data_IF_986312246287
#
_entry.id   IF_986312246287
#
_cell.length_a   1.000
_cell.length_b   1.000
_cell.length_c   1.000
_cell.angle_alpha   90.00
_cell.angle_beta   90.00
_cell.angle_gamma   90.00
#
_symmetry.space_group_name_H-M   'P 1'
#
loop_
_entity.id
_entity.type
_entity.pdbx_description
1 polymer ?
#
# COMPACT_ATOMS: atom_id res chain seq x y z
N UNK A 1 15.16 -21.40 7.60
CA UNK A 1 16.64 -21.14 6.94
C UNK A 1 16.44 -22.58 5.68
N UNK A 2 17.46 -22.01 4.64
CA UNK A 2 17.47 -23.30 3.09
C UNK A 2 17.05 -25.13 3.86
N UNK A 3 17.76 -25.38 4.98
CA UNK A 3 17.93 -26.77 5.06
C UNK A 3 15.98 -27.01 5.67
N UNK A 4 15.57 -26.41 6.38
CA UNK A 4 14.63 -26.63 6.51
C UNK A 4 13.53 -26.18 5.71
N UNK A 5 14.04 -25.30 5.02
CA UNK A 5 12.14 -24.83 3.77
C UNK A 5 12.31 -26.55 2.92
N UNK A 6 14.00 -26.75 2.13
CA UNK A 6 13.81 -28.10 1.82
C UNK A 6 13.34 -29.44 2.50
N UNK A 7 13.21 -29.50 3.97
CA UNK A 7 12.76 -30.33 4.55
C UNK A 7 11.36 -29.63 4.58
N UNK A 8 10.71 -29.46 4.40
CA UNK A 8 9.02 -28.74 4.47
C UNK A 8 9.14 -29.27 2.52
N UNK A 9 9.35 -28.96 1.52
CA UNK A 9 9.18 -29.06 0.41
C UNK A 9 9.26 -30.15 0.15
N UNK A 10 10.11 -31.19 0.50
CA UNK A 10 10.27 -32.98 0.70
C UNK A 10 9.08 -33.37 1.11
N UNK A 11 8.54 -32.61 2.14
CA UNK A 11 7.21 -33.64 2.67
C UNK A 11 6.00 -33.34 2.19
N UNK A 12 5.87 -32.04 1.49
CA UNK A 12 4.52 -31.47 0.80
C UNK A 12 4.31 -30.79 -0.24
N UNK A 13 5.64 -31.20 -0.66
CA UNK A 13 5.95 -31.19 -2.58
C UNK A 13 5.04 -29.42 -2.61
N UNK A 14 4.30 -29.73 -3.76
CA UNK A 14 3.53 -28.60 -4.48
C UNK A 14 2.75 -28.22 -3.33
N UNK A 15 1.92 -28.74 -2.19
CA UNK A 15 0.96 -28.46 -1.69
C UNK A 15 1.27 -27.71 -0.32
N UNK A 16 2.70 -27.57 -0.47
CA UNK A 16 4.00 -26.63 1.05
C UNK A 16 3.04 -25.41 0.89
N UNK A 17 2.93 -24.44 0.03
CA UNK A 17 2.30 -22.77 0.44
C UNK A 17 1.01 -23.09 0.70
N UNK A 18 0.00 -23.87 -0.09
CA UNK A 18 -1.37 -24.27 0.77
C UNK A 18 -1.23 -24.58 2.18
N UNK A 19 -0.50 -26.11 2.48
CA UNK A 19 -0.41 -26.03 4.08
C UNK A 19 -0.57 -24.80 4.99
N UNK A 20 0.69 -24.09 4.72
CA UNK A 20 0.88 -23.12 5.16
C UNK A 20 0.12 -21.74 5.04
N UNK A 21 -0.34 -21.74 4.34
CA UNK A 21 -1.45 -21.06 4.03
C UNK A 21 -2.96 -21.57 4.71
N UNK A 22 -3.39 -22.79 4.77
CA UNK A 22 -4.29 -23.51 5.83
C UNK A 22 -4.39 -24.47 6.88
N UNK A 23 -3.14 -25.09 6.92
CA UNK A 23 -2.90 -25.72 7.91
C UNK A 23 -1.56 -25.92 8.56
N UNK A 24 -1.13 -24.96 8.65
CA UNK A 24 0.33 -24.94 9.73
C UNK A 24 0.99 -25.70 10.57
N UNK A 25 -0.13 -26.32 10.99
CA UNK A 25 0.07 -27.71 12.13
C UNK A 25 1.30 -28.35 11.57
N UNK A 26 0.55 -29.01 10.40
CA UNK A 26 1.01 -30.17 10.00
C UNK A 26 2.36 -29.98 9.56
N UNK A 27 3.05 -28.91 9.82
CA UNK A 27 4.99 -28.09 9.68
C UNK A 27 5.35 -29.43 10.97
N UNK A 28 4.43 -29.78 11.94
CA UNK A 28 4.84 -30.47 13.23
C UNK A 28 5.64 -31.86 12.67
N UNK A 29 5.02 -32.42 11.30
CA UNK A 29 5.13 -33.91 10.74
C UNK A 29 6.28 -33.76 10.39
N UNK A 30 6.84 -32.80 9.99
CA UNK A 30 8.36 -32.04 9.81
C UNK A 30 9.67 -32.72 10.49
N UNK A 31 10.43 -33.30 10.28
CA UNK A 31 11.51 -33.90 11.68
C UNK A 31 12.38 -32.48 12.06
N UNK A 32 12.91 -32.22 12.84
CA UNK A 32 13.09 -31.01 13.39
C UNK A 32 12.38 -29.95 13.16
N UNK A 33 11.32 -29.76 13.20
CA UNK A 33 10.46 -28.35 13.27
C UNK A 33 9.18 -28.20 14.31
N UNK A 34 9.74 -27.92 15.48
CA UNK A 34 9.24 -27.62 16.51
C UNK A 34 8.08 -26.26 16.65
N UNK A 35 7.56 -26.63 17.82
CA UNK A 35 6.50 -25.24 18.16
C UNK A 35 7.40 -23.40 18.03
N UNK A 36 8.87 -23.47 18.00
CA UNK A 36 9.09 -22.23 18.08
C UNK A 36 8.99 -21.46 16.48
N UNK A 37 9.38 -23.02 15.52
CA UNK A 37 9.85 -22.50 14.53
C UNK A 37 8.77 -22.33 13.62
N UNK A 38 7.24 -23.06 13.62
CA UNK A 38 5.99 -22.84 13.04
C UNK A 38 5.66 -21.57 13.34
N UNK A 39 5.62 -21.14 14.89
CA UNK A 39 5.23 -19.76 14.95
C UNK A 39 5.93 -18.29 14.14
N UNK A 40 7.34 -19.07 14.21
CA UNK A 40 8.28 -18.04 13.47
C UNK A 40 7.54 -17.88 11.76
N UNK A 41 7.59 -18.92 11.49
CA UNK A 41 6.73 -19.83 9.72
C UNK A 41 5.19 -18.43 9.68
N UNK A 42 4.80 -18.69 10.71
CA UNK A 42 3.49 -18.39 10.65
C UNK A 42 3.46 -16.83 10.35
N UNK A 43 4.48 -16.26 12.04
CA UNK A 43 4.31 -14.80 11.82
C UNK A 43 4.91 -14.18 10.40
N UNK A 44 5.54 -14.57 9.94
CA UNK A 44 6.56 -14.57 8.41
C UNK A 44 5.45 -14.48 7.44
N UNK A 45 4.69 -15.53 7.09
CA UNK A 45 3.93 -16.15 6.43
C UNK A 45 2.40 -14.61 6.36
N UNK A 46 2.30 -14.64 7.64
CA UNK A 46 1.08 -13.41 7.74
C UNK A 46 1.72 -12.43 7.32
N UNK A 47 2.69 -11.68 7.62
CA UNK A 47 3.33 -10.72 7.35
C UNK A 47 3.56 -10.43 6.03
N UNK A 48 4.05 -11.91 4.76
CA UNK A 48 4.25 -11.83 3.50
C UNK A 48 2.81 -11.39 2.55
N UNK A 49 1.37 -12.23 3.45
CA UNK A 49 0.26 -11.98 2.87
C UNK A 49 -0.20 -10.28 3.07
N UNK A 50 -0.05 -10.34 4.07
CA UNK A 50 -0.25 -8.62 4.20
C UNK A 50 0.45 -7.87 3.17
N UNK A 51 1.51 -8.16 2.79
CA UNK A 51 2.09 -7.45 1.96
C UNK A 51 1.58 -7.55 0.19
N UNK A 52 1.38 -8.73 0.51
CA UNK A 52 0.86 -9.03 -1.39
C UNK A 52 -0.50 -8.78 -1.26
N UNK A 53 -1.71 -8.21 -0.15
CA UNK A 53 -2.73 -8.09 -0.35
C UNK A 53 -2.86 -6.26 -0.70
N UNK A 54 -1.88 -5.67 0.78
CA UNK A 54 -1.37 -4.26 -0.38
C UNK A 54 -1.08 -3.84 -1.82
N UNK A 55 -0.18 -4.85 -1.93
CA UNK A 55 0.37 -4.74 -3.37
C UNK A 55 -0.73 -5.15 -4.48
N UNK A 56 -1.71 -6.37 -4.41
CA UNK A 56 -2.59 -6.13 -4.85
C UNK A 56 -3.60 -5.28 -5.45
N UNK A 57 -3.88 -4.86 -3.96
CA UNK A 57 -5.72 -4.11 -4.08
C UNK A 57 -4.52 -2.74 -4.48
N UNK A 58 -3.39 -2.07 -4.24
CA UNK A 58 -2.44 -1.11 -4.90
C UNK A 58 -2.81 -0.84 -6.22
N UNK A 59 -2.52 -2.32 -7.22
CA UNK A 59 -1.95 -2.24 -8.15
C UNK A 59 -3.25 -2.26 -9.15
N UNK A 60 -4.52 -2.80 -8.53
CA UNK A 60 -6.03 -2.58 -8.92
C UNK A 60 -6.48 -1.65 -8.96
N UNK A 61 -5.57 -0.13 -8.67
CA UNK A 61 -6.15 0.62 -8.81
C UNK A 61 -5.30 1.70 -9.80
N UNK A 62 -3.97 0.83 -10.27
CA UNK A 62 -3.29 1.39 -11.20
C UNK A 62 -1.97 2.18 -10.74
N UNK A 63 -1.61 1.72 -9.35
CA UNK A 63 -0.56 2.09 -8.68
C UNK A 63 0.40 1.40 -9.18
N UNK A 64 1.53 1.95 -9.54
CA UNK A 64 2.87 1.21 -9.59
C UNK A 64 3.28 0.43 -8.56
N UNK A 65 4.03 -0.70 -8.48
CA UNK A 65 5.17 -1.89 -7.84
C UNK A 65 6.00 -0.77 -7.13
N UNK A 66 6.48 0.03 -7.62
CA UNK A 66 7.39 1.16 -6.65
C UNK A 66 6.69 1.91 -5.76
N UNK A 67 5.45 2.97 -6.43
CA UNK A 67 4.44 3.25 -5.36
C UNK A 67 4.03 2.22 -4.70
N UNK A 68 3.76 1.29 -4.63
CA UNK A 68 2.99 0.43 -3.85
C UNK A 68 3.96 -0.20 -2.31
N UNK A 69 5.18 -0.60 -2.97
CA UNK A 69 5.62 -0.23 -2.18
C UNK A 69 6.34 0.59 -1.04
N UNK A 70 6.48 2.05 -1.06
CA UNK A 70 6.56 3.35 -0.66
C UNK A 70 5.11 2.97 0.00
N UNK A 71 4.36 2.96 -0.52
CA UNK A 71 2.71 3.52 0.54
C UNK A 71 2.74 2.25 1.77
N UNK A 72 3.00 0.71 1.93
CA UNK A 72 3.24 -0.30 2.26
C UNK A 72 4.44 -0.26 3.49
N UNK A 73 5.71 0.55 3.04
CA UNK A 73 6.55 1.18 4.25
C UNK A 73 6.30 2.19 4.87
N UNK A 74 5.45 2.87 4.64
CA UNK A 74 4.84 4.20 5.41
C UNK A 74 3.84 3.45 6.08
N UNK A 75 2.38 3.01 5.63
CA UNK A 75 1.24 2.61 6.71
C UNK A 75 1.04 0.90 6.73
N UNK A 76 2.05 0.38 6.08
CA UNK A 76 1.99 -1.29 6.63
C UNK A 76 0.55 -1.65 6.49
N UNK A 77 0.15 -2.66 7.12
CA UNK A 77 -0.99 -2.99 6.83
C UNK A 77 -2.08 -2.27 6.83
N UNK A 78 -1.87 -1.12 7.40
CA UNK A 78 -2.95 -0.30 7.44
C UNK A 78 -3.22 0.74 6.24
N UNK A 79 -2.49 0.28 4.66
CA UNK A 79 -2.44 1.01 3.74
C UNK A 79 -3.77 0.82 3.14
N UNK A 80 -4.45 -0.46 3.09
CA UNK A 80 -5.21 -0.28 2.30
C UNK A 80 -6.71 0.81 3.23
N UNK A 81 -6.74 0.45 4.17
CA UNK A 81 -7.54 1.25 4.86
C UNK A 81 -7.42 2.89 5.07
N UNK A 82 -6.52 3.20 5.21
CA UNK A 82 -5.73 4.67 4.66
C UNK A 82 -5.83 4.95 3.41
N UNK A 83 -6.04 4.30 2.53
CA UNK A 83 -5.69 5.00 0.99
C UNK A 83 -7.63 4.79 1.03
N UNK A 84 -8.29 3.65 1.34
CA UNK A 84 -10.04 3.72 1.10
C UNK A 84 -10.52 5.01 2.08
N UNK A 85 -10.14 5.28 2.96
CA UNK A 85 -10.05 6.21 3.89
C UNK A 85 -10.08 8.33 3.31
N UNK A 86 -8.76 8.39 2.59
CA UNK A 86 -8.60 9.43 1.94
C UNK A 86 -7.39 8.85 0.94
N UNK A 87 -7.50 8.26 0.00
CA UNK A 87 -6.36 8.59 -1.23
C UNK A 87 -5.26 9.86 -1.44
N UNK A 88 -6.02 10.84 -1.35
CA UNK A 88 -5.19 12.08 -1.24
C UNK A 88 -4.25 12.50 0.15
N UNK A 89 -4.05 11.63 0.66
CA UNK A 89 -2.94 11.79 1.84
C UNK A 89 -1.89 11.47 0.91
N UNK A 90 -2.09 10.14 0.22
CA UNK A 90 -0.79 10.07 -0.65
C UNK A 90 0.10 11.03 -1.15
N UNK A 91 -0.26 12.53 -1.45
CA UNK A 91 0.38 13.36 -1.73
C UNK A 91 0.78 14.29 -0.40
N UNK A 92 0.56 13.71 0.44
CA UNK A 92 1.30 14.52 1.87
C UNK A 92 2.27 13.72 2.21
N UNK A 93 1.76 12.20 2.47
CA UNK A 93 2.31 11.23 3.61
C UNK A 93 3.80 10.47 2.67
N UNK A 94 2.98 10.35 1.11
CA UNK A 94 3.94 9.41 0.20
C UNK A 94 5.14 10.36 -0.71
N UNK A 95 7.06 10.34 -0.59
CA UNK A 95 7.68 10.98 -1.71
C UNK A 95 7.56 10.42 -2.60
N UNK A 96 7.32 11.27 -3.96
CA UNK A 96 7.28 11.44 -5.27
C UNK A 96 5.74 10.94 -5.57
N UNK A 97 4.75 10.98 -5.15
CA UNK A 97 3.33 11.32 -5.39
C UNK A 97 3.03 12.57 -4.57
N UNK A 98 2.59 13.28 -6.35
CA UNK A 98 1.62 14.15 -5.90
C UNK A 98 0.42 14.52 -5.90
N UNK A 99 -0.25 16.08 -6.15
CA UNK A 99 -2.09 15.82 -6.03
C UNK A 99 -2.22 15.06 -6.97
N UNK A 100 -1.69 15.30 -8.32
CA UNK A 100 -2.04 14.94 -9.31
C UNK A 100 -2.12 13.03 -9.44
N UNK A 101 -1.12 12.77 -9.29
CA UNK A 101 -0.93 11.11 -9.19
C UNK A 101 -1.98 10.33 -8.07
N UNK A 102 -2.52 11.37 -6.85
CA UNK A 102 -3.31 11.06 -5.88
C UNK A 102 -5.13 11.03 -6.18
N UNK A 103 -4.77 12.33 -7.15
CA UNK A 103 -6.20 12.30 -7.78
C UNK A 103 -6.02 11.58 -9.09
N UNK A 104 -5.38 10.57 -9.66
CA UNK A 104 -5.25 9.38 -10.89
C UNK A 104 -6.39 8.35 -10.24
N UNK A 105 -5.08 7.98 -8.79
CA UNK A 105 -5.40 6.83 -7.84
C UNK A 105 -7.17 7.05 -7.61
N UNK A 106 -7.26 8.28 -6.84
CA UNK A 106 -8.44 8.24 -6.52
C UNK A 106 -9.79 8.27 -7.46
N UNK A 107 -9.06 8.81 -8.52
CA UNK A 107 -10.40 8.93 -9.60
C UNK A 107 -10.75 7.24 -10.06
N UNK A 108 -10.04 6.53 -10.14
CA UNK A 108 -9.94 4.53 -10.31
C UNK A 108 -10.53 4.04 -9.26
N UNK A 109 -10.27 4.72 -7.87
CA UNK A 109 -11.29 4.45 -7.03
C UNK A 109 -12.84 4.67 -6.91
N UNK A 110 -13.26 5.38 -7.86
CA UNK A 110 -14.49 6.12 -8.12
C UNK A 110 -14.92 7.11 -7.11
N UNK A 111 -14.21 8.03 -7.02
CA UNK A 111 -13.75 9.53 -6.00
C UNK A 111 -14.08 10.27 -7.39
N UNK A 112 -15.62 11.15 -6.55
CA UNK A 112 -15.94 12.14 -7.88
C UNK A 112 -14.96 13.48 -7.56
N UNK A 113 -15.13 14.38 -8.40
CA UNK A 113 -14.24 15.81 -8.77
C UNK A 113 -14.61 16.35 -7.92
N UNK A 114 -16.03 16.24 -7.06
CA UNK A 114 -16.32 17.35 -6.27
C UNK A 114 -15.88 17.09 -5.01
N UNK A 115 -15.43 15.83 -4.88
CA UNK A 115 -15.32 15.50 -3.08
C UNK A 115 -14.54 16.38 -2.21
N UNK A 116 -15.18 16.73 -1.32
CA UNK A 116 -14.47 17.44 -0.14
C UNK A 116 -13.01 17.52 -0.27
N UNK A 117 -11.99 16.02 0.21
CA UNK A 117 -10.79 15.50 0.49
C UNK A 117 -10.15 16.18 -0.73
N UNK A 118 -10.65 15.66 -2.51
CA UNK A 118 -10.04 16.08 -3.47
C UNK A 118 -9.79 17.77 -3.55
N UNK A 119 -11.23 18.81 -3.33
CA UNK A 119 -11.21 20.25 -3.22
C UNK A 119 -10.09 20.65 -2.30
N UNK A 120 -10.08 20.24 -1.09
CA UNK A 120 -8.79 20.48 0.18
C UNK A 120 -7.56 20.12 -0.46
N UNK A 121 -7.23 19.29 -1.00
CA UNK A 121 -6.15 18.61 -1.32
C UNK A 121 -5.89 19.60 -2.49
N UNK A 122 -6.59 19.77 -3.63
CA UNK A 122 -6.09 20.96 -4.84
C UNK A 122 -5.77 21.96 -4.18
N UNK A 123 -7.11 22.75 -3.42
CA UNK A 123 -6.62 24.06 -3.09
C UNK A 123 -5.38 24.12 -2.52
N UNK A 124 -4.44 23.06 -1.46
CA UNK A 124 -2.84 23.10 -1.14
C UNK A 124 -2.15 22.72 -2.10
N UNK A 125 -2.46 22.27 -3.37
CA UNK A 125 -1.36 21.48 -4.27
C UNK A 125 -1.22 22.93 -5.48
N UNK A 126 -2.58 23.68 -5.45
CA UNK A 126 -2.36 24.88 -6.44
C UNK A 126 -1.82 25.89 -5.63
N UNK A 127 -2.03 26.50 -4.57
CA UNK A 127 -1.27 27.34 -3.91
C UNK A 127 0.12 27.01 -3.30
N UNK A 128 0.51 25.44 -2.92
CA UNK A 128 1.83 25.36 -3.17
C UNK A 128 2.63 25.37 -4.80
N UNK A 129 1.95 25.38 -5.99
CA UNK A 129 2.25 25.64 -7.28
C UNK A 129 2.79 27.37 -6.99
N UNK A 130 1.50 28.03 -7.02
CA UNK A 130 1.60 29.44 -7.01
C UNK A 130 3.26 29.89 -5.68
N UNK A 131 3.39 29.39 -5.07
CA UNK A 131 4.54 29.53 -3.71
C UNK A 131 5.75 29.08 -4.77
N UNK A 132 6.04 28.09 -5.48
CA UNK A 132 7.20 27.74 -6.46
C UNK A 132 7.51 28.96 -7.30
N UNK A 133 5.92 29.61 -8.11
CA UNK A 133 6.32 30.91 -8.52
C UNK A 133 6.78 31.93 -8.01
N UNK A 134 7.11 31.98 -6.52
CA UNK A 134 7.28 33.09 -6.18
C UNK A 134 6.08 34.07 -4.86
N UNK A 135 5.15 33.43 -4.83
CA UNK A 135 3.75 34.14 -4.34
C UNK A 135 4.02 33.80 -2.91
N UNK A 136 3.52 34.59 -2.05
CA UNK A 136 3.69 34.70 -0.76
C UNK A 136 2.07 34.53 -0.14
N UNK A 137 0.94 34.70 -1.16
CA UNK A 137 -0.23 34.73 -0.97
C UNK A 137 -1.21 34.58 -2.50
N UNK A 138 -2.57 33.93 -2.03
CA UNK A 138 -3.39 33.89 -3.37
C UNK A 138 -4.67 34.31 -3.26
N UNK A 139 -5.06 35.16 -3.97
CA UNK A 139 -6.49 35.64 -4.24
C UNK A 139 -7.13 34.82 -4.60
N UNK A 140 -8.36 34.93 -4.05
CA UNK A 140 -9.83 33.61 -4.48
C UNK A 140 -9.61 33.12 -6.16
N UNK A 141 -9.80 34.50 -7.02
CA UNK A 141 -9.96 34.23 -8.70
C UNK A 141 -8.45 33.94 -9.26
N UNK A 142 -7.42 34.13 -8.43
CA UNK A 142 -6.56 33.38 -8.68
C UNK A 142 -5.76 32.23 -8.63
N UNK A 143 -6.91 31.39 -7.60
CA UNK A 143 -6.85 30.38 -7.43
C UNK A 143 -7.52 29.41 -8.23
N UNK A 144 -8.68 30.28 -8.67
CA UNK A 144 -9.70 29.59 -9.58
C UNK A 144 -9.06 29.06 -10.63
N UNK A 145 -8.16 30.59 -10.79
CA UNK A 145 -7.69 30.20 -12.66
C UNK A 145 -6.46 29.54 -12.51
N UNK A 146 -5.52 29.36 -11.49
CA UNK A 146 -4.56 28.13 -11.73
C UNK A 146 -4.89 26.84 -11.32
N UNK A 147 -5.72 26.82 -10.77
CA UNK A 147 -6.51 25.50 -10.86
C UNK A 147 -7.49 24.87 -12.15
N UNK A 148 -7.23 25.75 -13.52
CA UNK A 148 -8.33 25.18 -14.23
C UNK A 148 -6.84 24.39 -15.58
#
# INVERSE_FOLDING_TARGET
>A
GPKFAQLIVKQFGLETIDVIETDIEKLYDVPGIGKKRVEKIRESWEKQKDIKNVMLFLQGYGVSTAYAAKIYREYGKESIEKVKGNPYRLADDIWGIGFKTADSIASKMGYEKNDLRRCKSGIIYTLNQLANEGHVYAEEEQLIKAAL
#
